data_IF_077487654375
#
_entry.id   IF_077487654375
#
_cell.length_a   1.000
_cell.length_b   1.000
_cell.length_c   1.000
_cell.angle_alpha   90.00
_cell.angle_beta   90.00
_cell.angle_gamma   90.00
#
_symmetry.space_group_name_H-M   'P 1'
#
loop_
_entity.id
_entity.type
_entity.pdbx_description
1 polymer ?
#
# COMPACT_ATOMS: atom_id res chain seq x y z
N UNK A 1 -30.73 5.23 -45.43
CA UNK A 1 -29.54 4.09 -45.50
C UNK A 1 -27.98 4.33 -45.17
N UNK A 2 -27.56 5.14 -45.74
CA UNK A 2 -26.76 5.48 -45.61
C UNK A 2 -25.77 5.95 -43.99
N UNK A 3 -26.45 6.41 -42.99
CA UNK A 3 -26.05 6.95 -41.76
C UNK A 3 -25.71 6.29 -40.73
N UNK A 4 -26.24 4.60 -41.06
CA UNK A 4 -25.47 4.03 -40.00
C UNK A 4 -23.76 3.61 -39.34
N UNK A 5 -23.04 3.95 -40.22
CA UNK A 5 -21.46 4.04 -40.26
C UNK A 5 -21.01 5.06 -39.51
N UNK A 6 -21.58 6.31 -39.57
CA UNK A 6 -21.09 7.85 -39.00
C UNK A 6 -21.17 7.46 -37.29
N UNK A 7 -22.71 7.00 -36.72
CA UNK A 7 -23.15 6.82 -35.43
C UNK A 7 -22.07 5.82 -34.92
N UNK A 8 -21.68 4.42 -35.69
CA UNK A 8 -20.77 3.83 -34.81
C UNK A 8 -19.14 3.89 -35.20
N UNK A 9 -18.81 5.19 -35.66
CA UNK A 9 -17.58 5.58 -35.54
C UNK A 9 -17.82 6.40 -33.98
N UNK A 10 -18.66 7.88 -34.05
CA UNK A 10 -18.92 8.25 -32.82
C UNK A 10 -18.83 7.77 -31.64
N UNK A 11 -19.84 6.79 -31.38
CA UNK A 11 -19.81 5.29 -30.47
C UNK A 11 -18.77 5.21 -29.93
N UNK A 12 -17.34 4.51 -30.83
CA UNK A 12 -16.44 3.90 -30.81
C UNK A 12 -15.33 4.97 -29.79
N UNK A 13 -15.80 6.17 -30.53
CA UNK A 13 -14.43 7.59 -30.22
C UNK A 13 -15.09 8.12 -29.13
N UNK A 14 -16.38 7.85 -28.63
CA UNK A 14 -16.83 8.33 -27.29
C UNK A 14 -16.01 7.16 -26.34
N UNK A 15 -16.27 6.25 -26.07
CA UNK A 15 -15.90 4.93 -25.88
C UNK A 15 -14.20 5.10 -25.45
N UNK A 16 -13.72 5.70 -26.73
CA UNK A 16 -11.95 5.22 -26.79
C UNK A 16 -12.00 6.70 -25.85
N UNK A 17 -12.18 7.58 -25.68
CA UNK A 17 -11.83 8.83 -25.29
C UNK A 17 -12.27 8.50 -23.27
N UNK A 18 -13.52 7.93 -23.28
CA UNK A 18 -13.75 7.18 -21.60
C UNK A 18 -12.86 6.51 -21.21
N UNK A 19 -12.24 5.49 -22.13
CA UNK A 19 -11.06 4.54 -21.41
C UNK A 19 -9.81 5.54 -21.52
N UNK A 20 -9.54 6.16 -22.25
CA UNK A 20 -8.21 7.08 -21.71
C UNK A 20 -8.41 8.11 -20.51
N UNK A 21 -9.58 8.71 -20.34
CA UNK A 21 -9.95 9.35 -19.26
C UNK A 21 -9.47 8.75 -18.04
N UNK A 22 -10.27 7.57 -18.38
CA UNK A 22 -10.00 6.36 -16.66
C UNK A 22 -8.51 5.72 -16.50
N UNK A 23 -8.37 5.38 -17.39
CA UNK A 23 -6.69 5.15 -17.50
C UNK A 23 -5.61 6.34 -16.93
N UNK A 24 -5.83 7.53 -17.49
CA UNK A 24 -4.83 9.02 -16.85
C UNK A 24 -5.26 8.88 -15.33
N UNK A 25 -6.75 8.97 -14.77
CA UNK A 25 -7.05 9.02 -13.90
C UNK A 25 -6.74 8.01 -13.29
N UNK A 26 -6.72 6.57 -13.35
CA UNK A 26 -6.01 5.69 -12.39
C UNK A 26 -4.39 5.67 -12.26
N UNK A 27 -3.92 6.19 -13.33
CA UNK A 27 -2.52 6.64 -13.21
C UNK A 27 -2.27 7.77 -12.34
N UNK A 28 -2.62 8.79 -12.09
CA UNK A 28 -3.17 9.97 -11.24
C UNK A 28 -3.22 9.83 -10.02
N UNK A 29 -4.08 8.61 -9.55
CA UNK A 29 -4.69 8.04 -8.08
C UNK A 29 -3.40 6.99 -7.85
N UNK A 30 -2.81 6.62 -8.48
CA UNK A 30 -1.58 5.62 -8.31
C UNK A 30 -0.20 6.20 -7.71
N UNK A 31 0.17 7.39 -8.58
CA UNK A 31 1.51 8.57 -8.58
C UNK A 31 0.86 9.08 -6.74
N UNK A 32 -0.03 9.73 -6.83
CA UNK A 32 -1.11 10.36 -5.60
C UNK A 32 -0.87 9.04 -4.31
N UNK A 33 -1.32 7.89 -4.41
CA UNK A 33 -0.97 6.93 -3.52
C UNK A 33 0.67 7.07 -3.22
N UNK A 34 1.34 6.38 -4.55
CA UNK A 34 2.82 6.38 -3.82
C UNK A 34 3.37 7.72 -3.17
N UNK A 35 3.05 8.93 -3.94
CA UNK A 35 3.49 10.07 -3.07
C UNK A 35 3.17 10.17 -1.73
N UNK A 36 1.88 9.41 -1.11
CA UNK A 36 1.62 9.77 0.17
C UNK A 36 2.19 8.68 1.16
N UNK A 37 2.42 7.34 0.24
CA UNK A 37 3.19 5.96 1.34
C UNK A 37 4.66 6.77 1.14
N UNK A 38 5.47 7.24 0.32
CA UNK A 38 6.81 7.64 0.72
C UNK A 38 6.72 8.39 2.00
N UNK A 39 5.40 9.65 1.69
CA UNK A 39 5.84 10.61 2.53
C UNK A 39 5.75 9.51 3.89
N UNK A 40 4.73 9.26 3.83
CA UNK A 40 4.65 8.09 5.60
C UNK A 40 5.46 7.78 6.09
N UNK A 41 6.38 6.61 4.96
CA UNK A 41 7.14 5.69 5.50
C UNK A 41 8.60 6.64 5.90
N UNK A 42 8.72 7.98 4.83
CA UNK A 42 9.66 9.14 5.44
C UNK A 42 9.50 9.41 7.16
N UNK A 43 8.66 10.18 7.10
CA UNK A 43 8.11 10.19 8.65
C UNK A 43 7.89 9.08 9.87
N UNK A 44 8.06 8.40 9.03
CA UNK A 44 7.89 7.03 10.12
C UNK A 44 9.44 6.70 10.40
N UNK A 45 10.64 6.70 9.42
CA UNK A 45 11.33 6.84 9.37
C UNK A 45 12.38 7.17 9.97
N UNK A 46 12.11 8.59 9.94
CA UNK A 46 12.65 9.77 10.92
C UNK A 46 12.29 9.64 12.33
N UNK A 47 10.83 9.34 12.65
CA UNK A 47 10.85 8.75 14.43
C UNK A 47 11.42 7.40 15.07
N UNK A 48 11.64 6.70 13.88
CA UNK A 48 12.18 5.48 14.45
C UNK A 48 13.71 5.45 14.54
N UNK A 49 14.55 6.69 13.91
CA UNK A 49 15.79 7.13 14.19
C UNK A 49 15.73 7.90 15.11
N UNK A 50 15.17 8.64 15.54
CA UNK A 50 15.04 9.62 16.97
C UNK A 50 14.69 8.54 17.98
N UNK A 51 13.91 7.79 18.28
CA UNK A 51 13.89 6.95 19.27
C UNK A 51 15.39 5.72 19.22
N UNK A 52 16.02 5.86 18.08
CA UNK A 52 17.09 5.13 18.28
C UNK A 52 18.18 5.37 19.30
N UNK A 53 18.46 7.25 18.33
CA UNK A 53 19.47 8.14 18.60
C UNK A 53 19.06 8.61 20.14
N UNK A 54 18.13 8.32 20.60
CA UNK A 54 17.55 8.98 22.32
C UNK A 54 17.91 7.59 22.59
N UNK A 55 18.30 6.53 22.22
CA UNK A 55 18.94 5.40 22.89
C UNK A 55 17.56 4.60 23.77
N UNK A 56 16.46 4.63 23.27
CA UNK A 56 15.24 4.01 23.99
C UNK A 56 15.34 2.58 23.88
N UNK A 57 15.08 1.81 25.02
CA UNK A 57 15.01 0.02 25.07
C UNK A 57 14.05 -0.44 23.65
N UNK A 58 14.79 -1.04 23.08
CA UNK A 58 14.63 -1.93 21.77
C UNK A 58 13.38 -2.62 21.96
N UNK A 59 12.99 -3.31 23.03
CA UNK A 59 12.07 -3.84 23.21
C UNK A 59 10.87 -3.14 23.47
N UNK A 60 10.60 -2.07 24.49
CA UNK A 60 9.85 -1.47 24.47
C UNK A 60 9.39 -0.16 23.51
N UNK A 61 10.78 -0.13 22.58
CA UNK A 61 9.99 0.95 21.48
C UNK A 61 9.20 -0.59 20.39
N UNK A 62 9.82 -1.40 19.69
CA UNK A 62 9.22 -2.55 19.03
C UNK A 62 7.81 -3.27 19.62
N UNK A 63 7.60 -3.28 21.12
CA UNK A 63 6.19 -4.22 21.72
C UNK A 63 5.65 -2.82 21.34
N UNK A 64 5.57 -1.78 22.34
CA UNK A 64 4.36 -0.68 22.42
C UNK A 64 4.24 -0.14 21.16
N UNK A 65 5.19 -0.02 19.98
CA UNK A 65 4.86 0.62 18.86
C UNK A 65 3.87 -0.24 18.01
N UNK A 66 4.19 -1.70 17.98
CA UNK A 66 2.99 -2.31 17.82
C UNK A 66 1.92 -2.73 18.04
N UNK A 67 1.83 -2.39 19.40
CA UNK A 67 0.52 -2.29 19.82
C UNK A 67 -0.33 -1.23 19.67
N UNK A 68 0.58 0.04 19.67
CA UNK A 68 -0.03 0.96 19.54
C UNK A 68 -0.50 1.09 17.72
N UNK A 69 -0.01 0.85 16.80
CA UNK A 69 -0.35 0.68 15.61
C UNK A 69 -1.73 -0.43 15.52
N UNK A 70 -1.76 -1.39 16.44
CA UNK A 70 -2.87 -2.39 16.21
C UNK A 70 -3.97 -0.98 16.49
N UNK A 71 -3.61 -0.95 17.74
CA UNK A 71 -4.80 0.14 17.88
C UNK A 71 -5.52 0.96 17.44
N UNK A 72 -4.27 1.77 16.60
CA UNK A 72 -4.78 2.51 15.39
C UNK A 72 -5.78 2.30 14.11
N UNK A 73 -4.95 0.82 13.96
CA UNK A 73 -6.35 -0.05 12.73
C UNK A 73 -7.28 0.28 13.47
N UNK A 74 -7.61 -0.23 14.45
CA UNK A 74 -9.00 -1.13 14.64
C UNK A 74 -9.58 0.66 15.32
N UNK A 75 -8.89 1.45 15.39
CA UNK A 75 -9.93 2.37 16.13
C UNK A 75 -10.23 3.16 14.44
N UNK A 76 -9.66 3.45 13.11
CA UNK A 76 -9.63 3.62 11.65
C UNK A 76 -10.67 3.32 10.82
N UNK A 77 -11.00 1.60 11.53
CA UNK A 77 -11.13 0.51 10.51
C UNK A 77 -12.40 0.03 11.36
N UNK A 78 -13.33 -0.57 10.71
CA UNK A 78 -14.04 -1.63 11.08
C UNK A 78 -13.25 -2.98 11.56
N UNK A 79 -13.72 -3.52 12.97
CA UNK A 79 -12.97 -4.82 13.04
C UNK A 79 -12.30 -6.27 12.37
N UNK A 80 -13.69 -6.08 11.01
CA UNK A 80 -13.40 -7.09 10.35
C UNK A 80 -12.54 -6.47 8.94
N UNK A 81 -12.32 -5.34 9.07
CA UNK A 81 -11.39 -4.90 8.08
C UNK A 81 -10.20 -4.37 8.72
N UNK A 82 -10.00 -3.65 9.70
CA UNK A 82 -8.87 -4.28 10.60
C UNK A 82 -8.14 -5.08 10.95
N UNK A 83 -8.69 -6.39 10.85
CA UNK A 83 -8.38 -8.13 11.00
C UNK A 83 -7.65 -8.29 9.58
N UNK A 84 -8.34 -8.11 8.73
CA UNK A 84 -7.83 -8.37 7.57
C UNK A 84 -6.68 -7.49 6.51
N UNK A 85 -6.22 -6.35 7.38
CA UNK A 85 -5.45 -5.07 7.18
C UNK A 85 -3.90 -5.99 7.69
N UNK A 86 -4.43 -6.68 9.18
CA UNK A 86 -3.39 -6.75 9.72
C UNK A 86 -2.81 -8.21 9.41
N UNK A 87 -3.10 -8.91 9.05
CA UNK A 87 -3.19 -10.27 9.11
C UNK A 87 -2.58 -10.55 7.59
N UNK A 88 -3.45 -9.37 6.31
CA UNK A 88 -1.95 -9.11 5.15
C UNK A 88 -1.25 -8.50 5.36
N UNK A 89 -1.16 -8.11 5.89
CA UNK A 89 0.12 -7.37 6.77
C UNK A 89 1.77 -8.28 7.29
N UNK A 90 1.20 -8.70 8.07
CA UNK A 90 1.89 -10.04 8.39
C UNK A 90 2.16 -11.30 8.01
N UNK A 91 1.31 -11.52 7.07
CA UNK A 91 1.84 -12.64 6.12
C UNK A 91 2.62 -12.11 5.25
N UNK A 92 2.40 -11.06 4.52
CA UNK A 92 3.89 -10.31 3.58
C UNK A 92 4.94 -10.30 4.49
N UNK A 93 5.17 -9.89 5.86
CA UNK A 93 6.09 -10.57 6.29
C UNK A 93 6.94 -10.92 6.61
N UNK A 94 6.07 -12.04 7.05
CA UNK A 94 6.31 -13.79 6.99
C UNK A 94 6.71 -14.44 5.90
N UNK A 95 5.98 -13.83 4.80
CA UNK A 95 6.63 -14.61 3.23
C UNK A 95 8.12 -14.34 2.80
N UNK A 96 8.28 -12.88 3.04
CA UNK A 96 9.65 -11.92 2.58
C UNK A 96 11.06 -12.88 3.83
N UNK A 97 10.52 -12.73 4.82
CA UNK A 97 10.96 -14.09 6.15
C UNK A 97 11.32 -15.21 5.53
N UNK A 98 10.37 -15.97 5.26
CA UNK A 98 10.70 -17.70 4.86
C UNK A 98 11.61 -17.14 3.53
N UNK A 99 11.84 -16.51 2.58
CA UNK A 99 12.57 -16.58 1.41
C UNK A 99 13.83 -16.00 1.65
N UNK A 100 14.07 -15.42 2.64
CA UNK A 100 15.62 -14.87 3.57
C UNK A 100 16.39 -16.24 4.09
N UNK A 101 15.29 -16.91 4.75
CA UNK A 101 15.96 -18.00 5.45
C UNK A 101 16.33 -18.86 4.48
N UNK A 102 15.57 -19.17 3.40
CA UNK A 102 16.16 -20.28 2.11
C UNK A 102 17.16 -20.38 1.62
N UNK A 103 17.31 -18.73 1.35
CA UNK A 103 18.13 -17.91 0.53
C UNK A 103 19.65 -18.48 1.19
N UNK A 104 19.40 -17.93 2.39
CA UNK A 104 20.64 -18.68 3.61
C UNK A 104 20.87 -19.89 3.68
N UNK A 105 19.65 -20.71 3.94
CA UNK A 105 19.93 -22.37 3.59
C UNK A 105 20.55 -22.83 2.01
N UNK A 106 19.97 -22.43 1.19
CA UNK A 106 20.77 -22.83 0.11
C UNK A 106 22.57 -21.95 0.32
N UNK A 107 22.88 -21.14 0.94
CA UNK A 107 24.38 -20.51 0.36
C UNK A 107 25.30 -21.59 1.21
N UNK A 108 24.52 -21.74 2.18
CA UNK A 108 25.66 -22.91 3.33
C UNK A 108 25.77 -24.35 2.86
#
# INVERSE_FOLDING_TARGET
MPKKPKKTIDQNNRTANRQRTKTIMEAREKRMRMHHERRIAEDLNRVISKWHDARLPKDIVVGFSAFYMVNFVFDCCTPSDANHLLVSAISRELVKSNEIEDSETIIQ
#
